data_IF_975708993931
#
_entry.id   IF_975708993931
#
_cell.length_a   1.000
_cell.length_b   1.000
_cell.length_c   1.000
_cell.angle_alpha   90.00
_cell.angle_beta   90.00
_cell.angle_gamma   90.00
#
_symmetry.space_group_name_H-M   'P 1'
#
loop_
_entity.id
_entity.type
_entity.pdbx_description
1 polymer ?
#
# COMPACT_ATOMS: atom_id res chain seq x y z
N UNK A 1 -0.72 -24.37 19.76
CA UNK A 1 -1.34 -24.59 18.46
C UNK A 1 -0.79 -24.33 17.13
N UNK A 2 -1.30 -24.98 15.99
CA UNK A 2 -0.41 -24.74 14.87
C UNK A 2 -0.93 -23.44 14.07
N UNK A 3 -0.44 -22.41 13.82
CA UNK A 3 -0.70 -21.15 13.28
C UNK A 3 -0.44 -21.38 11.65
N UNK A 4 -1.62 -21.92 11.20
CA UNK A 4 -1.67 -22.22 9.52
C UNK A 4 -1.96 -20.66 9.31
N UNK A 5 -0.72 -19.89 8.85
CA UNK A 5 -0.52 -18.52 8.68
C UNK A 5 -0.42 -18.06 7.00
N UNK A 6 -0.88 -19.36 6.48
CA UNK A 6 -0.29 -20.00 5.15
C UNK A 6 -1.64 -19.99 4.64
N UNK A 7 -2.53 -19.17 3.92
CA UNK A 7 -3.74 -19.37 3.07
C UNK A 7 -4.30 -18.35 2.31
N UNK A 8 -5.01 -18.28 1.36
CA UNK A 8 -5.28 -17.48 0.43
C UNK A 8 -5.51 -15.87 0.78
N UNK A 9 -5.67 -15.69 1.47
CA UNK A 9 -6.38 -14.26 2.31
C UNK A 9 -4.99 -13.76 2.67
N UNK A 10 -4.04 -14.48 2.95
CA UNK A 10 -2.65 -13.92 3.47
C UNK A 10 -1.87 -13.40 1.63
N UNK A 11 -2.10 -14.29 0.95
CA UNK A 11 -1.75 -13.80 -0.56
C UNK A 11 -2.38 -12.62 -1.15
N UNK A 12 -3.79 -12.71 -0.95
CA UNK A 12 -4.33 -12.00 -1.31
C UNK A 12 -3.91 -10.10 -0.87
N UNK A 13 -3.73 -9.97 0.47
CA UNK A 13 -3.36 -8.83 1.42
C UNK A 13 -1.61 -8.75 0.84
N UNK A 14 -0.90 -9.42 0.71
CA UNK A 14 0.23 -9.03 0.16
C UNK A 14 0.05 -8.61 -1.50
N UNK A 15 -0.47 -9.05 -2.43
CA UNK A 15 -0.99 -8.27 -3.30
C UNK A 15 -1.04 -7.06 -3.56
N UNK A 16 -2.41 -7.18 -2.74
CA UNK A 16 -2.61 -5.72 -2.45
C UNK A 16 -1.37 -4.54 -1.97
N UNK A 17 -0.88 -5.02 -0.83
CA UNK A 17 0.04 -4.49 0.00
C UNK A 17 1.37 -3.70 -1.47
N UNK A 18 1.46 -4.87 -2.23
CA UNK A 18 2.56 -4.45 -3.17
C UNK A 18 1.77 -3.24 -4.36
N UNK A 19 0.46 -3.55 -4.66
CA UNK A 19 -0.23 -2.83 -5.42
C UNK A 19 0.06 -1.09 -5.23
N UNK A 20 -0.29 -1.03 -3.58
CA UNK A 20 -0.25 0.26 -3.23
C UNK A 20 1.24 0.71 -2.82
N UNK A 21 1.66 -0.23 -2.56
CA UNK A 21 3.27 0.46 -2.66
C UNK A 21 3.96 0.95 -4.15
N UNK A 22 3.52 0.26 -4.89
CA UNK A 22 3.91 0.49 -6.61
C UNK A 22 3.24 2.11 -7.00
N UNK A 23 1.82 2.05 -6.50
CA UNK A 23 1.21 3.30 -6.39
C UNK A 23 1.84 4.55 -5.79
N UNK A 24 2.28 4.36 -4.42
CA UNK A 24 3.19 5.11 -3.68
C UNK A 24 3.92 5.92 -4.64
N UNK A 25 5.21 4.63 -4.79
CA UNK A 25 6.20 5.06 -5.10
C UNK A 25 6.22 5.92 -6.64
N UNK A 26 5.32 5.92 -7.43
CA UNK A 26 5.02 6.42 -8.32
C UNK A 26 4.53 7.56 -8.16
N UNK A 27 3.44 8.08 -7.42
CA UNK A 27 2.80 9.07 -6.62
C UNK A 27 4.29 10.53 -6.95
N UNK A 28 3.14 11.51 -7.55
CA UNK A 28 4.23 13.16 -7.31
C UNK A 28 4.38 13.44 -5.51
N UNK A 29 3.99 12.62 -4.37
CA UNK A 29 4.50 12.86 -3.62
C UNK A 29 5.68 12.86 -3.09
N UNK A 30 6.42 14.04 -1.75
CA UNK A 30 7.33 14.10 -1.87
C UNK A 30 8.08 12.83 -1.04
N UNK A 31 9.63 12.46 -1.13
CA UNK A 31 10.50 11.28 -0.42
C UNK A 31 9.80 11.10 0.48
N UNK A 32 9.63 11.53 1.66
CA UNK A 32 9.14 11.82 3.58
C UNK A 32 8.07 11.05 3.13
N UNK A 33 6.62 11.48 2.34
CA UNK A 33 5.12 11.14 2.13
C UNK A 33 5.34 9.56 2.12
N UNK A 34 6.20 9.61 0.65
CA UNK A 34 6.18 7.96 0.11
C UNK A 34 6.52 7.23 1.57
N UNK A 35 8.26 7.21 1.75
CA UNK A 35 8.85 6.46 3.18
C UNK A 35 7.83 6.14 4.10
N UNK A 36 6.75 7.37 4.33
CA UNK A 36 6.20 7.33 5.92
C UNK A 36 4.94 6.03 5.05
N UNK A 37 4.37 6.34 3.95
CA UNK A 37 3.24 5.62 3.62
C UNK A 37 3.49 4.27 3.28
N UNK A 38 4.26 4.21 2.84
CA UNK A 38 5.23 2.44 2.41
C UNK A 38 5.50 1.95 4.14
N UNK A 39 6.08 2.79 4.71
CA UNK A 39 6.15 2.15 6.23
C UNK A 39 4.96 1.27 6.90
N UNK A 40 3.66 2.18 6.62
CA UNK A 40 2.46 2.61 7.86
C UNK A 40 1.92 1.15 6.90
N UNK A 41 1.96 1.05 5.46
CA UNK A 41 1.56 -0.98 4.99
C UNK A 41 2.67 -1.77 5.69
N UNK A 42 3.47 -1.64 5.46
CA UNK A 42 4.43 -2.41 5.85
C UNK A 42 4.30 -3.41 7.41
N UNK A 43 3.84 -2.01 8.22
CA UNK A 43 3.71 -2.64 10.18
C UNK A 43 2.45 -3.22 9.94
N UNK A 44 1.56 -2.35 9.88
CA UNK A 44 -0.27 -3.04 9.40
C UNK A 44 -0.12 -2.74 7.95
N UNK A 45 -0.10 -4.44 7.81
CA UNK A 45 -0.82 -4.60 5.96
C UNK A 45 -2.03 -3.89 5.79
N UNK A 46 -3.09 -5.11 6.60
CA UNK A 46 -4.96 -4.90 6.45
C UNK A 46 -5.23 -3.58 6.81
N UNK A 47 -4.79 -2.55 7.59
CA UNK A 47 -5.38 -1.31 8.09
C UNK A 47 -4.52 -0.36 7.15
N UNK A 48 -3.50 -0.53 6.76
CA UNK A 48 -2.75 0.35 6.42
C UNK A 48 -2.96 0.43 5.08
N UNK A 49 -3.06 -0.82 3.78
CA UNK A 49 -4.18 -0.54 3.15
C UNK A 49 -5.33 -0.07 2.84
N UNK A 50 -6.42 -0.60 4.08
CA UNK A 50 -7.50 0.44 4.14
C UNK A 50 -7.15 2.03 3.89
N UNK A 51 -6.50 2.64 4.80
CA UNK A 51 -5.96 3.50 5.32
C UNK A 51 -5.58 4.31 3.89
N UNK A 52 -4.94 3.79 3.13
CA UNK A 52 -3.73 3.99 2.17
C UNK A 52 -5.07 4.21 1.00
N UNK A 53 -6.02 3.50 0.62
CA UNK A 53 -7.01 3.14 -0.12
C UNK A 53 -8.22 4.92 -0.03
N UNK A 54 -7.76 5.78 1.04
CA UNK A 54 -8.58 6.91 1.36
C UNK A 54 -7.93 7.80 1.30
N UNK A 55 -6.44 7.88 1.72
CA UNK A 55 -5.62 8.66 2.24
C UNK A 55 -4.26 8.69 1.83
N UNK A 56 -4.00 7.51 1.06
CA UNK A 56 -2.95 7.20 -0.01
C UNK A 56 -2.42 8.24 -1.09
N UNK A 57 -1.27 8.12 -1.21
CA UNK A 57 -0.50 8.97 -2.24
C UNK A 57 -1.03 8.39 -3.70
N UNK A 58 -1.79 8.81 -4.70
CA UNK A 58 -1.80 8.11 -6.25
C UNK A 58 -1.38 9.14 -6.89
N UNK A 59 -0.74 8.19 -8.06
CA UNK A 59 -0.03 8.86 -9.25
C UNK A 59 -1.33 9.35 -9.83
N UNK A 60 -0.68 10.79 -9.68
CA UNK A 60 -1.69 12.12 -10.54
C UNK A 60 -1.78 12.18 -11.70
N UNK A 61 -2.94 11.52 -11.77
CA UNK A 61 -3.74 11.35 -13.53
C UNK A 61 -4.03 12.53 -14.43
N UNK A 62 -2.44 13.15 -14.80
CA UNK A 62 -2.46 14.76 -15.86
C UNK A 62 -3.42 14.19 -17.44
N UNK A 63 -4.67 14.43 -17.13
CA UNK A 63 -5.94 14.30 -17.98
C UNK A 63 -5.23 15.23 -19.16
N UNK A 64 -3.79 15.92 -19.22
CA UNK A 64 -3.90 16.68 -20.70
C UNK A 64 -2.18 16.76 -20.37
N UNK A 65 -1.91 15.88 -20.81
CA UNK A 65 -0.65 15.32 -21.53
C UNK A 65 -0.45 15.40 -23.30
#
# INVERSE_FOLDING_TARGET
MELHIGGPIGLLVLVFDVYAIMQIARSRATGIVRAFWITLILVIPLLGFIIWLFLGPREGRGIFR
#
